data_IF_419961217797
#
_entry.id   IF_419961217797
#
_cell.length_a   1.000
_cell.length_b   1.000
_cell.length_c   1.000
_cell.angle_alpha   90.00
_cell.angle_beta   90.00
_cell.angle_gamma   90.00
#
_symmetry.space_group_name_H-M   'P 1'
#
loop_
_entity.id
_entity.type
_entity.pdbx_description
1 polymer ?
#
# COMPACT_ATOMS: atom_id res chain seq x y z
N UNK A 1 44.87 72.06 -38.68
CA UNK A 1 44.37 71.44 -39.21
C UNK A 1 43.53 70.35 -38.48
N UNK A 2 42.01 70.66 -39.10
CA UNK A 2 40.70 69.83 -39.06
C UNK A 2 40.91 69.06 -40.31
N UNK A 3 39.75 68.40 -40.09
CA UNK A 3 38.55 68.10 -39.69
C UNK A 3 38.14 67.14 -39.34
N UNK A 4 36.83 67.19 -37.98
CA UNK A 4 35.66 66.77 -38.65
C UNK A 4 34.92 65.37 -38.53
N UNK A 5 33.86 65.12 -38.00
CA UNK A 5 32.75 63.91 -37.86
C UNK A 5 32.60 63.41 -39.43
N UNK A 6 31.22 62.80 -39.25
CA UNK A 6 30.21 62.29 -38.08
C UNK A 6 29.63 60.61 -38.46
N UNK A 7 28.85 60.27 -37.31
CA UNK A 7 27.55 59.85 -37.37
C UNK A 7 27.41 58.41 -38.12
N UNK A 8 26.72 57.10 -37.58
CA UNK A 8 26.14 55.97 -37.66
C UNK A 8 25.32 56.07 -37.14
N UNK A 9 23.54 56.10 -37.44
CA UNK A 9 22.33 55.66 -36.61
C UNK A 9 22.28 54.53 -36.60
N UNK A 10 21.94 53.93 -35.42
CA UNK A 10 20.85 52.03 -34.91
C UNK A 10 19.90 52.63 -34.57
N UNK A 11 18.94 51.47 -35.25
CA UNK A 11 17.16 51.92 -34.90
C UNK A 11 16.84 51.44 -33.68
N UNK A 12 15.71 52.14 -33.42
CA UNK A 12 14.94 51.75 -32.27
C UNK A 12 14.58 50.32 -32.43
N UNK A 13 14.20 49.37 -31.33
CA UNK A 13 13.18 48.52 -31.42
C UNK A 13 12.77 48.55 -30.17
N UNK A 14 11.39 48.47 -29.93
CA UNK A 14 10.69 48.64 -29.06
C UNK A 14 10.73 47.20 -28.43
N UNK A 15 10.16 47.43 -27.36
CA UNK A 15 9.84 46.83 -25.78
C UNK A 15 8.75 45.75 -25.85
N UNK A 16 8.83 44.52 -25.87
CA UNK A 16 7.36 43.73 -25.75
C UNK A 16 6.49 44.06 -24.40
N UNK A 17 5.42 44.70 -24.70
CA UNK A 17 4.23 44.53 -24.01
C UNK A 17 3.66 43.20 -22.79
N UNK A 18 3.64 43.47 -21.35
CA UNK A 18 2.94 42.45 -20.57
C UNK A 18 1.52 42.10 -21.26
N UNK A 19 0.79 40.83 -21.66
CA UNK A 19 -0.34 40.26 -21.34
C UNK A 19 -0.47 38.52 -21.90
N UNK A 20 -0.27 37.73 -21.07
CA UNK A 20 -1.09 36.49 -21.50
C UNK A 20 -1.59 35.43 -19.81
N UNK A 21 -2.42 35.80 -19.32
CA UNK A 21 -2.82 34.61 -18.52
C UNK A 21 -3.09 33.52 -18.79
N UNK A 22 -2.79 32.32 -18.51
CA UNK A 22 -3.51 30.62 -18.61
C UNK A 22 -4.90 30.81 -18.94
N UNK A 23 -5.51 30.26 -19.62
CA UNK A 23 -7.03 29.42 -19.88
C UNK A 23 -7.34 28.87 -18.86
N UNK A 24 -8.37 28.78 -18.12
CA UNK A 24 -9.11 28.70 -16.85
C UNK A 24 -9.82 27.36 -17.56
N UNK A 25 -9.53 26.22 -17.19
CA UNK A 25 -10.35 24.93 -17.64
C UNK A 25 -11.87 24.79 -16.91
N UNK A 26 -12.85 24.83 -17.89
CA UNK A 26 -14.38 24.97 -17.09
C UNK A 26 -13.99 23.39 -16.14
N UNK A 27 -15.10 23.42 -15.13
CA UNK A 27 -15.03 21.92 -14.33
C UNK A 27 -16.47 21.63 -15.02
N UNK A 28 -16.70 20.12 -15.31
CA UNK A 28 -17.49 19.51 -15.90
C UNK A 28 -18.91 20.03 -15.20
N UNK A 29 -20.10 20.08 -15.89
CA UNK A 29 -21.51 20.51 -15.87
C UNK A 29 -22.36 19.10 -14.03
N UNK A 30 -22.61 19.96 -13.42
CA UNK A 30 -23.22 18.38 -12.58
C UNK A 30 -24.14 17.38 -13.33
N UNK A 31 -24.61 17.68 -14.62
CA UNK A 31 -25.34 16.50 -15.46
C UNK A 31 -24.27 15.43 -15.99
N UNK A 32 -23.22 15.73 -16.27
CA UNK A 32 -22.52 15.35 -16.83
C UNK A 32 -22.18 13.96 -16.20
N UNK A 33 -21.34 14.62 -14.59
CA UNK A 33 -21.32 13.73 -13.37
C UNK A 33 -22.63 13.11 -12.84
N UNK A 34 -23.67 12.75 -13.39
CA UNK A 34 -24.88 12.52 -13.17
C UNK A 34 -25.13 11.05 -14.26
N UNK A 35 -24.62 11.31 -15.65
CA UNK A 35 -24.41 10.43 -16.53
C UNK A 35 -22.89 9.18 -16.66
N UNK A 36 -22.44 9.36 -15.85
CA UNK A 36 -20.96 8.44 -15.86
C UNK A 36 -21.67 7.48 -14.95
N UNK A 37 -22.38 7.73 -13.43
CA UNK A 37 -22.55 6.80 -12.67
C UNK A 37 -22.95 5.26 -12.92
N UNK A 38 -23.97 5.16 -14.42
CA UNK A 38 -24.24 4.35 -14.86
C UNK A 38 -23.73 3.09 -16.17
N UNK A 39 -22.37 3.44 -16.27
CA UNK A 39 -21.73 2.49 -16.40
C UNK A 39 -20.67 2.12 -15.51
N UNK A 40 -20.43 0.50 -15.56
CA UNK A 40 -19.73 -0.31 -14.67
C UNK A 40 -18.44 -0.17 -15.55
N UNK A 41 -17.24 0.72 -15.85
CA UNK A 41 -15.94 0.61 -15.94
C UNK A 41 -15.19 0.24 -14.65
N UNK A 42 -14.51 -0.25 -14.99
CA UNK A 42 -13.18 -0.59 -13.73
C UNK A 42 -12.83 1.15 -13.19
N UNK A 43 -12.66 1.14 -11.49
CA UNK A 43 -12.60 2.50 -11.03
C UNK A 43 -10.26 2.24 -11.24
N UNK A 44 -10.27 2.72 -12.36
CA UNK A 44 -8.91 3.05 -12.00
C UNK A 44 -9.06 4.39 -11.02
N UNK A 45 -8.86 4.44 -9.99
CA UNK A 45 -8.52 5.43 -8.80
C UNK A 45 -7.09 5.88 -9.04
N UNK A 46 -6.65 7.40 -9.47
CA UNK A 46 -5.13 7.36 -10.20
C UNK A 46 -4.72 7.86 -8.90
N UNK A 47 -3.79 7.25 -8.26
CA UNK A 47 -2.91 8.25 -7.74
C UNK A 47 -1.68 8.71 -8.93
N UNK A 48 -0.99 10.10 -8.00
CA UNK A 48 -0.27 10.97 -9.30
C UNK A 48 0.77 10.20 -9.95
N UNK A 49 0.39 10.58 -11.06
CA UNK A 49 1.11 9.36 -12.64
C UNK A 49 2.56 9.13 -11.94
N UNK A 50 3.60 9.83 -11.38
CA UNK A 50 4.82 9.95 -11.26
C UNK A 50 5.42 9.02 -10.00
N UNK A 51 4.38 9.14 -8.96
CA UNK A 51 5.07 8.20 -7.82
C UNK A 51 4.55 6.76 -8.29
N UNK A 52 3.51 6.60 -8.61
CA UNK A 52 2.89 5.58 -9.00
C UNK A 52 3.94 4.40 -9.94
N UNK A 53 4.54 5.02 -10.98
CA UNK A 53 5.36 4.67 -11.82
C UNK A 53 6.45 3.47 -10.94
N UNK A 54 7.21 4.66 -10.39
CA UNK A 54 8.40 4.19 -9.02
C UNK A 54 8.13 3.44 -8.43
N UNK A 55 7.17 3.29 -7.97
CA UNK A 55 6.87 2.14 -6.18
C UNK A 55 6.15 1.00 -7.52
N UNK A 56 5.47 0.87 -8.22
CA UNK A 56 5.06 0.04 -8.91
C UNK A 56 6.42 -1.07 -9.54
N UNK A 57 7.59 0.16 -10.12
CA UNK A 57 8.81 -0.61 -10.27
C UNK A 57 9.42 -1.63 -9.39
N UNK A 58 9.52 -0.96 -8.26
CA UNK A 58 9.73 -1.50 -6.88
C UNK A 58 8.77 -2.88 -6.59
N UNK A 59 7.58 -3.11 -6.61
CA UNK A 59 7.12 -4.00 -6.11
C UNK A 59 7.42 -4.91 -7.17
N UNK A 60 7.31 -4.87 -8.24
CA UNK A 60 7.33 -5.79 -9.79
C UNK A 60 9.28 -6.19 -9.27
N UNK A 61 9.67 -5.71 -8.94
CA UNK A 61 11.65 -5.64 -9.12
C UNK A 61 11.81 -6.74 -7.65
N UNK A 62 10.71 -6.07 -6.66
CA UNK A 62 11.34 -7.10 -5.52
C UNK A 62 10.68 -8.65 -5.53
N UNK A 63 9.44 -8.50 -6.43
CA UNK A 63 8.37 -9.94 -6.63
C UNK A 63 9.50 -10.65 -7.56
N UNK A 64 10.14 -9.99 -8.44
CA UNK A 64 10.90 -10.84 -9.24
C UNK A 64 12.27 -11.12 -8.34
N UNK A 65 12.83 -11.27 -7.90
CA UNK A 65 14.23 -10.76 -6.97
C UNK A 65 13.91 -11.64 -5.93
N UNK A 66 12.96 -11.66 -5.31
CA UNK A 66 12.42 -11.99 -3.92
C UNK A 66 11.46 -13.00 -3.77
N UNK A 67 10.50 -12.52 -4.69
CA UNK A 67 9.25 -13.64 -4.93
C UNK A 67 7.85 -12.33 -4.19
N UNK A 68 8.01 -11.99 -3.24
CA UNK A 68 7.05 -11.08 -2.74
C UNK A 68 7.92 -9.39 -2.81
N UNK A 69 7.21 -8.86 -1.89
CA UNK A 69 7.28 -7.28 -1.70
C UNK A 69 6.36 -7.22 0.17
N UNK A 70 7.11 -6.19 0.63
CA UNK A 70 7.04 -6.02 1.95
C UNK A 70 6.34 -4.55 1.60
N UNK A 71 4.97 -4.30 2.03
CA UNK A 71 4.68 -2.61 2.23
C UNK A 71 3.96 -2.57 3.84
N UNK A 72 4.89 -1.41 4.64
CA UNK A 72 4.99 -0.95 5.88
C UNK A 72 4.01 0.50 5.39
N UNK A 73 3.01 0.22 6.45
CA UNK A 73 2.21 1.44 7.09
C UNK A 73 2.16 1.98 8.53
N UNK A 74 2.42 3.02 8.72
CA UNK A 74 2.78 3.92 9.54
C UNK A 74 1.74 5.38 9.97
N UNK A 75 1.78 5.32 11.12
CA UNK A 75 0.46 6.69 11.25
C UNK A 75 1.36 7.33 12.11
N UNK A 76 1.95 8.77 11.84
CA UNK A 76 2.53 9.43 12.79
C UNK A 76 1.80 10.10 13.86
N UNK A 77 0.69 9.46 13.70
CA UNK A 77 -0.13 10.63 15.21
C UNK A 77 -0.81 9.75 16.16
N UNK A 78 0.18 7.88 15.77
CA UNK A 78 -0.54 7.07 16.62
C UNK A 78 -2.20 6.84 16.83
N UNK A 79 -2.76 7.41 16.15
CA UNK A 79 -4.37 6.91 15.95
C UNK A 79 -5.15 5.65 15.90
N UNK A 80 -4.25 4.91 14.78
CA UNK A 80 -4.68 3.78 13.90
C UNK A 80 -3.06 2.84 14.29
N UNK A 81 -3.16 1.78 14.59
CA UNK A 81 -1.77 0.65 14.54
C UNK A 81 -0.97 0.79 13.33
N UNK A 82 -0.08 0.51 13.50
CA UNK A 82 1.00 0.58 12.44
C UNK A 82 1.15 -1.09 12.15
N UNK A 83 1.06 -1.18 10.24
CA UNK A 83 1.11 -2.26 9.95
C UNK A 83 2.16 -2.72 9.09
N UNK A 84 2.35 -3.80 8.15
CA UNK A 84 2.99 -4.83 7.56
C UNK A 84 2.08 -5.71 6.44
N UNK A 85 2.33 -5.52 5.08
CA UNK A 85 1.50 -6.13 4.62
C UNK A 85 2.32 -6.82 3.83
N UNK A 86 1.52 -8.04 3.00
CA UNK A 86 2.67 -8.75 2.11
C UNK A 86 1.78 -8.42 0.47
N UNK A 87 3.29 -8.36 -0.36
CA UNK A 87 2.30 -8.23 -2.20
C UNK A 87 2.94 -9.55 -2.68
N UNK A 88 2.13 -10.23 -3.50
CA UNK A 88 3.03 -11.35 -4.56
C UNK A 88 3.04 -12.94 -3.85
N UNK A 89 2.93 -12.83 -2.63
CA UNK A 89 2.56 -14.04 -2.26
C UNK A 89 1.31 -15.15 -3.00
N UNK A 90 0.45 -14.50 -3.33
CA UNK A 90 -0.93 -15.12 -4.35
C UNK A 90 -0.16 -15.56 -5.60
N UNK A 91 0.73 -14.49 -6.55
CA UNK A 91 1.33 -14.39 -7.61
C UNK A 91 2.20 -15.83 -7.76
N UNK A 92 3.17 -15.81 -6.61
CA UNK A 92 4.31 -16.56 -6.50
C UNK A 92 4.28 -17.74 -5.99
N UNK A 93 3.57 -17.87 -5.27
CA UNK A 93 3.15 -19.03 -3.85
C UNK A 93 2.03 -19.73 -3.81
N UNK A 94 1.05 -19.08 -5.09
CA UNK A 94 -0.53 -19.55 -4.66
C UNK A 94 -0.85 -19.08 -3.18
N UNK A 95 -0.46 -18.41 -3.12
CA UNK A 95 -1.08 -18.45 -1.32
C UNK A 95 -1.73 -17.27 -1.16
N UNK A 96 -2.53 -16.77 -0.07
CA UNK A 96 -2.96 -15.76 0.76
C UNK A 96 -2.01 -14.98 0.84
N UNK A 97 -2.33 -13.36 0.77
CA UNK A 97 -1.60 -12.36 1.26
C UNK A 97 -1.14 -12.48 3.10
N UNK A 98 -0.75 -12.24 3.58
CA UNK A 98 -0.79 -11.65 4.81
C UNK A 98 -0.12 -10.32 5.63
N UNK A 99 -0.96 -10.24 6.88
CA UNK A 99 -0.90 -8.69 7.12
C UNK A 99 -0.81 -9.38 9.12
N UNK A 100 0.17 -8.31 9.58
CA UNK A 100 0.66 -7.89 10.65
C UNK A 100 0.92 -6.71 11.59
N UNK A 101 0.40 -6.23 12.57
CA UNK A 101 -0.54 -5.27 13.03
C UNK A 101 0.49 -4.74 14.46
N UNK A 102 0.74 -3.58 14.70
CA UNK A 102 0.94 -3.01 16.01
C UNK A 102 2.36 -3.74 16.52
N UNK A 103 3.39 -4.26 15.82
CA UNK A 103 4.91 -4.57 16.09
C UNK A 103 5.89 -3.04 15.48
N UNK A 104 6.75 -3.52 15.67
CA UNK A 104 8.16 -2.66 14.98
C UNK A 104 8.40 -3.16 13.09
N UNK A 105 8.41 -2.23 12.97
CA UNK A 105 8.90 -2.58 11.49
C UNK A 105 9.37 -4.33 10.86
N UNK A 106 10.76 -4.14 11.75
CA UNK A 106 11.48 -5.15 11.35
C UNK A 106 10.82 -6.50 11.64
N UNK A 107 10.13 -6.14 12.87
CA UNK A 107 9.50 -7.64 13.38
C UNK A 107 8.37 -7.83 12.67
N UNK A 108 7.94 -6.69 12.03
CA UNK A 108 6.54 -7.65 11.56
C UNK A 108 7.22 -8.09 9.64
N UNK A 109 8.12 -7.35 9.32
CA UNK A 109 8.40 -7.74 7.75
C UNK A 109 9.34 -9.51 8.18
N UNK A 110 10.27 -9.40 9.18
CA UNK A 110 10.78 -10.95 9.19
C UNK A 110 9.29 -11.86 9.67
N UNK A 111 9.03 -12.08 10.64
CA UNK A 111 7.43 -12.22 10.83
C UNK A 111 6.85 -12.66 8.80
N UNK A 112 6.69 -11.83 8.78
CA UNK A 112 6.31 -11.78 6.92
C UNK A 112 7.44 -13.23 6.07
N UNK A 113 8.63 -12.77 6.41
CA UNK A 113 9.52 -13.31 5.60
C UNK A 113 9.59 -15.00 6.42
N UNK A 114 9.34 -14.65 7.55
CA UNK A 114 9.11 -16.48 8.35
C UNK A 114 8.08 -16.85 7.61
N UNK A 115 6.85 -16.73 7.25
CA UNK A 115 5.45 -16.96 6.45
C UNK A 115 5.66 -17.21 5.35
N UNK A 116 6.59 -16.68 4.58
CA UNK A 116 6.85 -16.79 2.97
C UNK A 116 7.48 -17.43 3.13
N UNK A 117 8.70 -18.02 3.93
CA UNK A 117 9.79 -19.25 3.83
C UNK A 117 9.23 -20.71 4.06
N UNK A 118 8.46 -20.62 5.05
CA UNK A 118 7.35 -21.81 5.35
C UNK A 118 6.33 -22.49 4.37
N UNK A 119 5.71 -21.62 3.81
CA UNK A 119 4.83 -21.71 2.44
C UNK A 119 5.68 -22.30 1.13
N UNK A 120 6.91 -21.60 1.11
CA UNK A 120 7.96 -21.73 0.00
C UNK A 120 8.51 -23.38 0.07
N UNK A 121 8.61 -23.98 1.10
CA UNK A 121 8.85 -25.34 2.22
C UNK A 121 7.63 -25.85 2.06
N UNK A 122 6.60 -25.50 1.45
CA UNK A 122 5.24 -26.80 1.85
C UNK A 122 4.19 -26.87 2.66
N UNK A 123 4.54 -25.66 3.57
CA UNK A 123 3.49 -26.13 4.61
C UNK A 123 2.34 -25.15 4.30
N UNK A 124 1.28 -26.15 4.51
CA UNK A 124 -0.39 -25.92 4.01
C UNK A 124 -0.85 -25.18 5.03
N UNK A 125 -1.47 -24.34 4.68
CA UNK A 125 -2.50 -23.20 5.18
C UNK A 125 -3.56 -23.66 5.92
N UNK A 126 -3.98 -23.85 7.61
CA UNK A 126 -5.50 -23.99 7.98
C UNK A 126 -5.86 -22.74 8.88
N UNK A 127 -6.64 -22.73 9.00
CA UNK A 127 -7.79 -21.39 10.02
C UNK A 127 -7.56 -21.86 11.22
N UNK A 128 -7.21 -20.69 11.84
CA UNK A 128 -6.74 -20.55 13.49
C UNK A 128 -5.32 -21.95 13.56
N UNK A 129 -4.53 -21.89 12.79
CA UNK A 129 -3.45 -22.64 12.63
C UNK A 129 -2.32 -21.96 13.81
N UNK A 130 -1.78 -22.67 14.43
CA UNK A 130 -0.52 -22.30 15.50
C UNK A 130 1.05 -21.99 14.14
N UNK A 131 1.56 -20.89 14.47
CA UNK A 131 2.69 -20.55 13.69
C UNK A 131 3.76 -20.21 14.68
N UNK A 132 4.52 -20.91 14.72
CA UNK A 132 5.42 -21.09 15.56
C UNK A 132 6.91 -20.82 14.13
N UNK A 133 8.17 -19.70 15.74
CA UNK A 133 9.28 -19.73 14.95
C UNK A 133 9.10 -18.71 13.67
N UNK A 134 7.82 -17.80 13.95
CA UNK A 134 7.65 -16.31 13.13
C UNK A 134 8.57 -15.32 14.04
N UNK A 135 8.57 -15.90 15.29
CA UNK A 135 9.29 -14.66 16.37
C UNK A 135 9.73 -15.82 17.51
N UNK A 136 10.76 -15.53 18.03
CA UNK A 136 11.72 -16.16 19.10
C UNK A 136 10.98 -16.66 20.13
N UNK A 137 10.32 -15.56 21.17
CA UNK A 137 9.55 -15.37 22.12
C UNK A 137 8.12 -16.10 22.27
N UNK A 138 7.24 -16.05 21.44
CA UNK A 138 6.15 -16.17 21.17
C UNK A 138 5.31 -17.10 19.93
N UNK A 139 4.24 -17.78 20.01
CA UNK A 139 3.62 -18.24 19.07
C UNK A 139 2.57 -17.04 18.17
N UNK A 140 2.35 -17.56 16.76
CA UNK A 140 1.57 -16.76 16.86
C UNK A 140 0.07 -17.53 16.23
N UNK A 141 -1.06 -16.94 15.70
CA UNK A 141 -2.13 -17.29 15.23
C UNK A 141 -2.35 -16.82 14.19
N UNK A 142 -2.80 -17.65 12.80
CA UNK A 142 -3.27 -17.50 11.72
C UNK A 142 -4.92 -16.92 11.76
N UNK A 143 -5.47 -15.98 10.95
CA UNK A 143 -6.66 -16.13 11.31
C UNK A 143 -6.76 -15.28 9.89
N UNK A 144 -8.42 -16.13 9.35
CA UNK A 144 -8.47 -15.64 7.85
C UNK A 144 -9.06 -14.15 7.77
N UNK A 145 -9.21 -13.40 7.08
CA UNK A 145 -9.56 -12.14 7.21
C UNK A 145 -10.90 -12.41 6.54
N UNK A 146 -12.52 -11.71 7.10
CA UNK A 146 -13.49 -11.60 6.40
C UNK A 146 -13.69 -10.57 6.20
N UNK A 147 -13.04 -9.04 7.01
CA UNK A 147 -13.75 -8.09 6.82
C UNK A 147 -13.82 -7.51 5.16
N UNK A 148 -15.19 -7.21 4.60
CA UNK A 148 -15.48 -6.36 3.62
C UNK A 148 -14.18 -5.08 3.34
N UNK A 149 -14.31 -4.47 4.11
CA UNK A 149 -13.13 -3.53 3.31
C UNK A 149 -11.47 -3.63 3.85
N UNK A 150 -11.59 -4.70 4.03
CA UNK A 150 -9.82 -5.16 4.46
C UNK A 150 -8.72 -4.85 2.96
N UNK A 151 -9.10 -4.87 1.99
CA UNK A 151 -8.36 -4.49 1.02
C UNK A 151 -8.24 -2.98 0.52
N UNK A 152 -9.24 -2.49 1.11
CA UNK A 152 -9.65 -0.88 0.28
C UNK A 152 -8.92 0.20 1.35
N UNK A 153 -9.24 -0.68 2.87
CA UNK A 153 -8.46 -0.17 4.23
C UNK A 153 -6.91 -0.30 3.81
N UNK A 154 -6.76 -1.81 4.34
CA UNK A 154 -4.95 -2.11 4.16
C UNK A 154 -4.46 -2.73 3.01
N UNK A 155 -4.54 -3.22 2.19
CA UNK A 155 -4.01 -4.23 1.08
C UNK A 155 -4.61 -3.57 0.08
N UNK A 156 -3.59 -2.58 0.25
CA UNK A 156 -4.65 -2.08 -1.33
C UNK A 156 -3.28 -2.45 -2.43
N UNK A 157 -2.16 -2.60 -2.31
CA UNK A 157 -1.29 -2.46 -3.41
C UNK A 157 -1.03 -4.72 -3.76
N UNK A 158 -1.46 -4.90 -2.52
CA UNK A 158 -1.86 -6.71 -3.36
C UNK A 158 -3.10 -6.55 -4.10
N UNK A 159 -4.60 -6.16 -3.55
CA UNK A 159 -5.57 -5.90 -4.20
C UNK A 159 -5.32 -5.22 -5.97
N UNK A 160 -4.28 -4.55 -5.76
CA UNK A 160 -4.07 -3.18 -7.32
C UNK A 160 -2.89 -4.61 -8.25
N UNK A 161 -2.02 -5.44 -7.50
CA UNK A 161 -1.46 -6.32 -8.44
C UNK A 161 -2.37 -7.60 -8.83
N UNK A 162 -3.37 -8.01 -7.94
CA UNK A 162 -4.29 -9.03 -8.28
C UNK A 162 -5.27 -8.88 -9.85
N UNK A 163 -5.89 -7.34 -9.22
CA UNK A 163 -6.41 -7.09 -10.39
C UNK A 163 -5.41 -7.07 -11.81
N UNK A 164 -4.56 -6.24 -11.85
CA UNK A 164 -3.17 -5.98 -12.88
C UNK A 164 -2.82 -7.27 -13.60
N UNK A 165 -2.98 -8.63 -12.83
CA UNK A 165 -2.87 -9.57 -13.23
C UNK A 165 -4.28 -10.20 -13.59
N UNK A 166 -5.32 -9.66 -13.84
CA UNK A 166 -6.29 -10.03 -14.76
C UNK A 166 -7.62 -10.98 -13.89
N UNK A 167 -7.02 -11.07 -12.91
CA UNK A 167 -7.94 -11.47 -11.89
C UNK A 167 -9.10 -10.85 -11.30
N UNK A 168 -10.10 -11.56 -11.39
CA UNK A 168 -11.69 -10.68 -10.55
C UNK A 168 -11.49 -10.77 -9.01
N UNK A 169 -12.34 -10.00 -8.69
CA UNK A 169 -12.17 -9.81 -6.62
C UNK A 169 -11.15 -8.96 -6.37
N UNK A 170 -10.62 -10.20 -4.81
CA UNK A 170 -9.48 -9.91 -4.27
C UNK A 170 -8.78 -11.23 -4.14
N UNK A 171 -7.49 -11.13 -3.64
CA UNK A 171 -6.71 -12.39 -3.19
C UNK A 171 -7.46 -12.90 -1.87
N UNK A 172 -7.05 -14.11 -1.21
CA UNK A 172 -7.45 -14.17 -0.21
C UNK A 172 -6.07 -13.47 0.81
N UNK A 173 -6.90 -13.19 2.28
CA UNK A 173 -5.95 -12.31 2.99
C UNK A 173 -5.88 -12.94 4.70
N UNK A 174 -5.03 -13.26 5.18
CA UNK A 174 -4.45 -13.82 6.35
C UNK A 174 -3.87 -13.22 7.84
N UNK A 175 -4.44 -12.93 8.68
CA UNK A 175 -3.87 -11.99 9.46
C UNK A 175 -3.24 -12.86 10.26
N UNK A 176 -2.05 -12.48 11.03
CA UNK A 176 -0.92 -13.43 11.85
C UNK A 176 -1.60 -12.36 13.13
N UNK A 177 -1.46 -12.89 14.16
CA UNK A 177 -2.25 -12.40 15.28
C UNK A 177 -0.82 -12.70 16.72
N UNK A 178 -0.27 -12.07 17.13
CA UNK A 178 0.55 -11.78 18.33
C UNK A 178 -0.07 -12.04 19.39
N UNK A 179 0.42 -12.97 20.53
CA UNK A 179 0.02 -12.61 21.74
C UNK A 179 0.41 -11.65 23.14
N UNK A 180 0.01 -11.20 23.59
CA UNK A 180 0.47 -9.87 24.84
C UNK A 180 2.16 -10.80 25.52
N UNK A 181 3.26 -10.15 24.88
CA UNK A 181 4.53 -10.79 26.02
C UNK A 181 4.58 -11.01 27.06
N UNK A 182 4.08 -10.17 27.76
CA UNK A 182 3.88 -10.35 29.40
C UNK A 182 3.13 -11.50 30.49
N UNK A 183 1.95 -11.92 29.43
CA UNK A 183 0.83 -12.56 30.01
C UNK A 183 0.68 -14.05 28.98
N UNK A 184 1.06 -14.23 27.91
CA UNK A 184 1.28 -14.73 26.78
C UNK A 184 -0.64 -14.82 25.97
N UNK A 185 -1.25 -13.61 26.30
CA UNK A 185 -2.53 -13.84 26.04
C UNK A 185 -2.73 -13.29 24.79
N UNK A 186 -3.46 -14.17 23.73
CA UNK A 186 -4.18 -13.49 22.73
C UNK A 186 -5.06 -12.21 22.93
N UNK A 187 -5.72 -11.57 22.06
CA UNK A 187 -6.41 -10.51 21.82
C UNK A 187 -8.08 -11.02 22.44
N UNK A 188 -8.28 -12.26 22.02
CA UNK A 188 -9.67 -13.35 22.59
C UNK A 188 -9.58 -13.79 24.22
N UNK A 189 -7.99 -13.76 24.62
CA UNK A 189 -8.38 -14.59 25.92
C UNK A 189 -9.01 -13.32 26.75
N UNK A 190 -9.13 -14.06 27.71
CA UNK A 190 -9.99 -13.89 28.88
C UNK A 190 -8.40 -12.80 29.74
N UNK A 191 -8.68 -11.62 30.18
CA UNK A 191 -7.77 -10.54 30.90
C UNK A 191 -6.81 -10.18 29.56
N UNK A 192 -6.94 -10.12 28.55
CA UNK A 192 -5.83 -9.34 27.49
C UNK A 192 -5.73 -8.39 27.96
N UNK A 193 -4.51 -7.54 27.94
CA UNK A 193 -4.38 -6.35 27.52
C UNK A 193 -5.07 -5.22 26.66
N UNK A 194 -5.46 -4.27 27.08
CA UNK A 194 -5.96 -3.66 26.14
C UNK A 194 -5.11 -2.88 24.89
N UNK A 195 -4.13 -3.11 25.64
CA UNK A 195 -2.87 -2.49 24.82
C UNK A 195 -2.62 -3.21 23.50
N UNK A 196 -2.41 -4.89 23.82
CA UNK A 196 -2.25 -5.95 23.05
C UNK A 196 -3.93 -6.00 21.98
N UNK A 197 -4.56 -6.06 22.35
CA UNK A 197 -6.15 -5.42 21.16
C UNK A 197 -6.19 -4.90 20.48
N UNK A 198 -6.02 -3.51 20.77
CA UNK A 198 -5.98 -2.07 20.30
C UNK A 198 -4.83 -2.03 19.17
N UNK A 199 -4.04 -2.51 19.86
CA UNK A 199 -2.30 -2.66 18.47
C UNK A 199 -3.00 -3.93 17.44
N UNK A 200 -4.07 -4.40 17.61
CA UNK A 200 -4.62 -5.70 16.61
C UNK A 200 -5.94 -5.51 16.14
N UNK A 201 -6.29 -4.59 15.22
CA UNK A 201 -7.69 -4.89 14.78
C UNK A 201 -8.15 -6.49 14.18
N UNK A 202 -9.28 -6.37 15.09
CA UNK A 202 -9.75 -7.50 14.70
C UNK A 202 -10.58 -7.25 13.32
N UNK A 203 -9.90 -7.92 12.15
CA UNK A 203 -10.12 -8.62 10.77
C UNK A 203 -11.13 -9.72 10.33
N UNK A 204 -11.72 -10.66 11.50
CA UNK A 204 -12.44 -11.66 11.58
C UNK A 204 -13.49 -11.96 11.73
N UNK A 205 -14.26 -12.39 11.48
CA UNK A 205 -15.57 -12.50 12.71
C UNK A 205 -15.28 -13.76 13.51
#
# INVERSE_FOLDING_TARGET
MAPASPAARAGAHPLPRMHELPVMLKSPSSEEIRLDRRRGTARHSPMAGGIVIEEEKRILGSIEAHGWYAVHRYDPELVEPNYTYSVGFSQTLDAPEFIVFGLHRDVMYDMLAGVYDKIKAGRKLEDNQVWKGLHEDFDCVARKVSHEDAFEKYAVLADWLWARNGHGGHPALVQIVWPGLLDGLYPWDAGCRDTVKEAQPKLWR
#
